data_IF_613443491105
#
_entry.id   IF_613443491105
#
_cell.length_a   1.000
_cell.length_b   1.000
_cell.length_c   1.000
_cell.angle_alpha   90.00
_cell.angle_beta   90.00
_cell.angle_gamma   90.00
#
_symmetry.space_group_name_H-M   'P 1'
#
loop_
_entity.id
_entity.type
_entity.pdbx_description
1 polymer ?
#
# COMPACT_ATOMS: atom_id res chain seq x y z
N UNK A 1 3.60 -10.59 -45.97
CA UNK A 1 4.48 -10.24 -44.54
C UNK A 1 3.65 -9.09 -44.28
N UNK A 2 2.60 -8.26 -44.39
CA UNK A 2 2.22 -7.08 -43.66
C UNK A 2 0.95 -7.50 -42.26
N UNK A 3 0.77 -8.04 -42.57
CA UNK A 3 -0.35 -8.86 -40.82
C UNK A 3 0.38 -8.79 -39.76
N UNK A 4 1.73 -9.57 -39.99
CA UNK A 4 2.44 -9.85 -38.71
C UNK A 4 2.66 -8.29 -37.83
N UNK A 5 3.49 -7.14 -38.88
CA UNK A 5 3.60 -5.58 -38.94
C UNK A 5 2.33 -5.28 -38.07
N UNK A 6 1.09 -5.59 -38.04
CA UNK A 6 0.03 -4.52 -37.54
C UNK A 6 -0.46 -5.91 -36.21
N UNK A 7 0.05 -6.68 -36.28
CA UNK A 7 0.33 -7.85 -34.71
C UNK A 7 1.25 -6.99 -33.53
N UNK A 8 2.16 -6.81 -34.06
CA UNK A 8 3.47 -6.41 -33.45
C UNK A 8 3.17 -5.04 -32.93
N UNK A 9 2.73 -4.11 -33.54
CA UNK A 9 1.88 -2.36 -33.12
C UNK A 9 1.06 -2.58 -32.41
N UNK A 10 -0.01 -3.59 -32.19
CA UNK A 10 -0.71 -4.06 -31.60
C UNK A 10 -0.45 -4.29 -30.05
N UNK A 11 0.57 -5.32 -30.09
CA UNK A 11 0.50 -5.72 -29.01
C UNK A 11 1.32 -4.86 -28.15
N UNK A 12 2.44 -4.30 -28.71
CA UNK A 12 3.26 -3.29 -28.48
C UNK A 12 2.46 -1.62 -27.66
N UNK A 13 1.79 -1.56 -28.14
CA UNK A 13 0.87 -0.69 -27.54
C UNK A 13 0.14 -0.75 -26.40
N UNK A 14 -0.88 -2.08 -26.25
CA UNK A 14 -1.17 -2.82 -25.18
C UNK A 14 -0.31 -3.20 -23.59
N UNK A 15 1.12 -3.37 -23.78
CA UNK A 15 2.35 -3.74 -22.88
C UNK A 15 2.84 -2.83 -22.40
N UNK A 16 2.76 -1.21 -23.31
CA UNK A 16 2.78 -0.15 -22.83
C UNK A 16 2.29 0.51 -22.20
N UNK A 17 0.85 0.40 -22.31
CA UNK A 17 -0.80 0.93 -21.77
C UNK A 17 -0.78 0.25 -20.10
N UNK A 18 -0.22 -1.06 -20.27
CA UNK A 18 -0.13 -1.79 -19.05
C UNK A 18 0.44 -1.29 -17.64
N UNK A 19 1.90 -0.94 -18.25
CA UNK A 19 3.24 -0.32 -17.80
C UNK A 19 2.35 0.84 -16.59
N UNK A 20 2.08 2.15 -17.81
CA UNK A 20 1.89 2.96 -16.73
C UNK A 20 0.77 2.84 -15.96
N UNK A 21 0.07 2.21 -15.77
CA UNK A 21 -0.73 2.06 -14.86
C UNK A 21 -0.44 1.70 -13.43
N UNK A 22 0.53 0.68 -13.75
CA UNK A 22 1.31 -0.17 -12.68
C UNK A 22 2.34 1.08 -11.64
N UNK A 23 2.89 1.68 -12.60
CA UNK A 23 4.04 2.64 -11.79
C UNK A 23 3.46 3.60 -11.50
N UNK A 24 2.14 4.44 -11.65
CA UNK A 24 1.73 5.24 -10.77
C UNK A 24 1.10 4.63 -9.61
N UNK A 25 0.74 3.32 -9.23
CA UNK A 25 -0.02 2.66 -8.30
C UNK A 25 1.39 2.30 -7.30
N UNK A 26 2.71 2.05 -7.39
CA UNK A 26 3.64 1.76 -6.28
C UNK A 26 4.24 2.96 -6.16
N UNK A 27 3.95 4.00 -6.80
CA UNK A 27 4.60 5.42 -6.35
C UNK A 27 4.08 6.14 -5.21
N UNK A 28 2.65 6.00 -5.98
CA UNK A 28 1.67 6.53 -4.73
C UNK A 28 1.61 5.93 -3.56
N UNK A 29 1.87 4.28 -2.99
CA UNK A 29 2.02 3.43 -2.12
C UNK A 29 3.17 3.86 -1.57
N UNK A 30 4.20 3.88 -2.11
CA UNK A 30 5.31 4.51 -1.47
C UNK A 30 5.65 6.02 -0.65
N UNK A 31 4.64 6.57 -1.66
CA UNK A 31 4.94 7.98 -1.04
C UNK A 31 3.59 8.07 0.18
N UNK A 32 2.77 7.34 0.25
CA UNK A 32 1.56 7.24 1.33
C UNK A 32 2.19 6.26 2.42
N UNK A 33 3.32 5.21 2.40
CA UNK A 33 4.11 4.46 2.61
C UNK A 33 5.05 5.38 4.49
N UNK A 34 6.12 6.06 3.37
CA UNK A 34 6.71 7.22 3.32
C UNK A 34 6.50 8.22 4.13
N UNK A 35 5.39 8.69 4.02
CA UNK A 35 4.63 9.68 5.39
C UNK A 35 4.48 8.93 6.34
N UNK A 36 4.52 7.88 6.83
CA UNK A 36 4.23 7.34 8.11
C UNK A 36 5.03 6.39 8.50
N UNK A 37 6.14 6.13 7.85
CA UNK A 37 7.83 5.69 8.26
C UNK A 37 8.42 6.78 8.62
N UNK A 38 8.35 6.87 9.53
CA UNK A 38 9.53 8.04 9.44
C UNK A 38 10.63 8.05 9.68
N UNK A 39 11.29 6.78 10.36
CA UNK A 39 12.36 6.17 10.15
C UNK A 39 12.80 5.77 8.66
N UNK A 40 12.27 5.81 7.82
CA UNK A 40 12.78 5.11 6.69
C UNK A 40 13.35 3.32 7.07
N UNK A 41 12.95 3.13 7.78
CA UNK A 41 13.03 1.77 8.51
C UNK A 41 13.00 0.32 6.89
N UNK A 42 11.66 0.74 6.53
CA UNK A 42 10.74 0.03 4.96
C UNK A 42 9.58 -0.78 5.87
N UNK A 43 9.16 -0.28 7.32
CA UNK A 43 8.37 -1.10 8.18
C UNK A 43 7.20 0.43 8.76
N UNK A 44 6.14 -0.15 9.22
CA UNK A 44 5.75 0.92 10.04
C UNK A 44 5.79 0.01 11.16
N UNK A 45 5.88 1.06 12.00
CA UNK A 45 5.81 0.13 13.52
C UNK A 45 4.19 1.14 14.43
N UNK A 46 4.11 0.16 16.02
CA UNK A 46 2.73 0.53 16.51
C UNK A 46 2.59 2.34 16.66
N UNK A 47 4.42 2.59 17.02
CA UNK A 47 4.16 3.82 17.37
C UNK A 47 3.93 5.07 16.18
N UNK A 48 4.32 4.57 15.51
CA UNK A 48 4.45 5.55 13.83
C UNK A 48 3.01 5.37 13.76
N UNK A 49 2.52 4.43 13.89
CA UNK A 49 0.75 4.46 13.38
C UNK A 49 0.03 5.29 14.26
N UNK A 50 0.53 5.35 15.48
CA UNK A 50 -0.07 5.71 16.99
C UNK A 50 -0.06 7.60 16.68
N UNK A 51 1.38 7.73 16.30
CA UNK A 51 1.63 9.14 15.61
C UNK A 51 1.02 9.91 14.80
N UNK A 52 0.41 9.12 13.80
CA UNK A 52 0.26 8.92 12.53
C UNK A 52 -1.54 9.53 12.55
N UNK A 53 -1.84 8.99 13.56
CA UNK A 53 -3.16 8.25 14.17
C UNK A 53 -3.55 9.77 15.44
N UNK A 54 -2.48 9.82 15.38
CA UNK A 54 -2.88 10.59 16.96
C UNK A 54 -3.29 12.22 16.84
N UNK A 55 -2.82 12.89 15.66
CA UNK A 55 -3.29 13.85 14.68
C UNK A 55 -4.54 13.82 14.18
N UNK A 56 -4.95 12.54 13.45
CA UNK A 56 -6.14 12.20 12.87
C UNK A 56 -7.13 11.78 14.02
N UNK A 57 -8.35 12.71 14.40
CA UNK A 57 -9.29 12.08 14.85
C UNK A 57 -10.42 11.59 14.17
N UNK A 58 -11.02 10.21 14.20
CA UNK A 58 -12.32 10.09 13.92
C UNK A 58 -13.42 10.66 14.06
N UNK A 59 -14.20 11.03 12.60
CA UNK A 59 -15.15 11.30 12.68
C UNK A 59 -16.02 11.60 14.00
N UNK A 60 -16.07 10.26 14.82
CA UNK A 60 -16.72 9.80 16.12
C UNK A 60 -16.02 10.21 17.22
N UNK A 61 -15.24 11.43 17.43
CA UNK A 61 -14.52 12.21 18.17
C UNK A 61 -13.55 11.10 19.10
N UNK A 62 -13.77 9.63 18.70
CA UNK A 62 -13.60 8.65 19.64
C UNK A 62 -12.04 8.15 19.30
N UNK A 63 -11.32 7.58 20.05
CA UNK A 63 -9.86 7.31 20.24
C UNK A 63 -9.90 6.07 18.84
N UNK A 64 -9.24 6.19 18.03
CA UNK A 64 -9.36 5.26 16.81
C UNK A 64 -8.42 3.98 18.23
N UNK A 65 -8.84 3.05 18.14
CA UNK A 65 -7.96 1.41 18.51
C UNK A 65 -6.91 0.92 17.90
N UNK A 66 -6.01 1.52 17.68
CA UNK A 66 -4.70 1.41 17.04
C UNK A 66 -4.03 0.57 16.46
N UNK A 67 -3.99 0.00 17.98
CA UNK A 67 -3.49 -1.33 18.48
C UNK A 67 -4.24 -2.93 18.20
N UNK A 68 -5.49 -2.29 18.29
CA UNK A 68 -6.67 -3.55 17.29
C UNK A 68 -6.77 -3.35 15.63
N UNK A 69 -6.15 -2.19 15.29
CA UNK A 69 -6.16 -2.23 14.08
C UNK A 69 -5.20 -2.70 13.60
N UNK A 70 -3.96 -2.60 13.77
CA UNK A 70 -2.71 -2.88 13.76
C UNK A 70 -2.47 -4.38 14.06
N UNK A 71 -2.94 -4.91 14.86
CA UNK A 71 -3.11 -6.46 15.67
C UNK A 71 -3.71 -7.49 14.32
N UNK A 72 -4.97 -6.50 13.38
CA UNK A 72 -5.34 -7.17 12.27
C UNK A 72 -4.74 -7.20 11.06
N UNK A 73 -3.83 -6.35 11.23
CA UNK A 73 -2.99 -5.90 10.08
C UNK A 73 -1.43 -6.84 9.85
N UNK A 74 -1.15 -6.37 11.36
CA UNK A 74 0.41 -7.55 11.34
C UNK A 74 -0.17 -9.34 11.56
N UNK A 75 -0.08 -9.80 10.48
CA UNK A 75 -0.72 -11.37 9.81
C UNK A 75 0.89 -12.08 10.38
N UNK A 76 2.10 -11.63 10.75
CA UNK A 76 3.47 -12.03 11.01
C UNK A 76 3.21 -11.62 12.31
N UNK A 77 3.18 -11.42 12.83
CA UNK A 77 3.22 -10.61 14.22
C UNK A 77 4.13 -10.32 14.71
N UNK A 78 4.74 -9.43 13.75
CA UNK A 78 6.31 -8.98 14.48
C UNK A 78 6.18 -7.16 14.87
N UNK A 79 4.78 -7.15 15.35
CA UNK A 79 5.04 -5.65 15.83
C UNK A 79 5.46 -4.89 15.04
N UNK A 80 5.29 -5.00 13.53
CA UNK A 80 5.89 -3.74 12.73
C UNK A 80 4.78 -4.20 11.68
N UNK A 81 4.56 -3.09 10.59
CA UNK A 81 3.70 -3.46 8.87
C UNK A 81 4.32 -3.38 8.26
N UNK A 82 4.95 -4.37 7.35
CA UNK A 82 5.98 -4.59 6.21
C UNK A 82 4.45 -3.60 5.09
N UNK A 83 5.48 -3.09 4.19
CA UNK A 83 4.73 -2.58 2.67
C UNK A 83 3.73 -3.07 2.39
N UNK A 84 3.68 -4.82 2.42
CA UNK A 84 2.82 -5.37 1.56
C UNK A 84 1.33 -5.27 2.66
N UNK A 85 1.88 -5.73 3.54
CA UNK A 85 0.65 -5.81 4.93
C UNK A 85 0.14 -4.36 5.26
N UNK A 86 0.87 -3.48 5.05
CA UNK A 86 0.47 -2.21 5.31
C UNK A 86 -0.36 -1.34 3.82
N UNK A 87 -0.79 -2.54 2.70
CA UNK A 87 -1.60 -2.33 2.03
C UNK A 87 -2.39 -3.24 1.28
N UNK A 88 -2.18 -4.73 2.27
CA UNK A 88 -3.42 -5.30 2.13
C UNK A 88 -4.29 -5.26 2.98
N UNK A 89 -5.65 -4.92 2.11
CA UNK A 89 -6.75 -5.18 2.95
C UNK A 89 -7.00 -6.28 3.68
N UNK A 90 -6.72 -6.67 4.86
CA UNK A 90 -6.65 -7.81 5.64
C UNK A 90 -7.76 -8.57 5.32
N UNK A 91 -7.13 -9.52 4.82
CA UNK A 91 -7.28 -10.86 4.39
C UNK A 91 -8.69 -11.34 5.12
N UNK A 92 -10.21 -10.88 4.85
CA UNK A 92 -11.67 -11.30 5.94
C UNK A 92 -10.70 -13.40 5.79
N UNK A 93 -10.42 -13.52 6.33
CA UNK A 93 -10.20 -15.19 6.53
C UNK A 93 -11.78 -15.74 6.65
N UNK A 94 -12.35 -16.38 5.45
CA UNK A 94 -13.40 -17.08 5.03
C UNK A 94 -13.62 -18.16 6.25
#
# INVERSE_FOLDING_TARGET
>A
MKILKAALLVFGVLTFSQSYGQQDLEAKQKKQFAKVDKDSDGYVSLEEMKVRFADKKTKDGKPFNIEKMFQKKDVNGDGKLDRKEFFTKGKKKK
#
